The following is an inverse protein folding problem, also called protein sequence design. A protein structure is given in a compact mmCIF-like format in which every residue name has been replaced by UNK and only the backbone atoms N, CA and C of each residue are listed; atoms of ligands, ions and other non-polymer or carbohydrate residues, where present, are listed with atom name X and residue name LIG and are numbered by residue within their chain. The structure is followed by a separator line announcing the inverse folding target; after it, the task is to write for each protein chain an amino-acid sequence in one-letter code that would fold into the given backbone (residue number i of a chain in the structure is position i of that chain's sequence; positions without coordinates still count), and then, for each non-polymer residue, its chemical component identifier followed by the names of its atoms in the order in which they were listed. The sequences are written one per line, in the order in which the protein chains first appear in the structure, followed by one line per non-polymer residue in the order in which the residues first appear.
data_IF_871361989208
#
_entry.id   IF_871361989208
#
_cell.length_a   1.000
_cell.length_b   1.000
_cell.length_c   1.000
_cell.angle_alpha   90.00
_cell.angle_beta   90.00
_cell.angle_gamma   90.00
#
_symmetry.space_group_name_H-M   'P 1'
#
loop_
_entity.id
_entity.type
_entity.pdbx_description
1 polymer ?
#
# COMPACT_ATOMS: atom_id res chain seq x y z
N UNK A 1 -9.87 -0.10 11.07
CA UNK A 1 -10.69 0.43 9.78
C UNK A 1 -9.81 1.72 9.14
N UNK A 2 -9.30 2.61 9.96
CA UNK A 2 -9.13 3.59 9.69
C UNK A 2 -8.16 4.19 8.44
N UNK A 3 -7.54 3.15 7.70
CA UNK A 3 -6.90 3.62 6.85
C UNK A 3 -7.58 3.23 5.56
N UNK A 4 -9.00 2.03 5.46
CA UNK A 4 -10.01 1.99 4.38
C UNK A 4 -11.05 3.33 4.51
N UNK A 5 -11.08 3.55 5.74
CA UNK A 5 -11.88 4.72 5.75
C UNK A 5 -10.93 6.41 5.65
N UNK A 6 -10.04 6.43 5.27
CA UNK A 6 -9.16 7.54 4.62
C UNK A 6 -8.75 7.72 3.25
N UNK A 7 -8.87 6.09 2.92
CA UNK A 7 -8.86 5.92 1.29
C UNK A 7 -10.31 6.03 0.83
N UNK A 8 -11.36 5.78 1.73
CA UNK A 8 -12.79 5.93 0.91
C UNK A 8 -12.68 7.45 0.97
N UNK A 9 -12.97 8.54 1.55
CA UNK A 9 -12.54 9.79 1.58
C UNK A 9 -11.70 10.70 0.85
N UNK A 10 -10.60 10.46 0.49
CA UNK A 10 -9.60 10.68 0.06
C UNK A 10 -10.16 10.32 -1.44
N UNK A 11 -10.77 9.28 -2.20
CA UNK A 11 -11.29 8.77 -3.23
C UNK A 11 -12.39 9.61 -3.34
N UNK A 12 -13.26 9.52 -2.49
CA UNK A 12 -14.58 11.12 -2.65
C UNK A 12 -14.17 11.84 -2.65
N UNK A 13 -13.14 12.91 -2.56
CA UNK A 13 -13.00 14.20 -2.37
C UNK A 13 -12.37 13.99 -4.31
N UNK A 14 -11.57 13.23 -4.16
CA UNK A 14 -11.10 13.40 -5.82
C UNK A 14 -12.17 13.23 -6.64
N UNK A 15 -13.58 12.03 -6.31
CA UNK A 15 -14.31 11.65 -7.41
C UNK A 15 -15.63 12.89 -7.58
N UNK A 16 -15.53 13.72 -5.98
CA UNK A 16 -16.37 15.10 -6.19
C UNK A 16 -15.83 16.14 -7.32
N UNK A 17 -14.95 16.55 -7.29
CA UNK A 17 -13.79 17.10 -7.94
C UNK A 17 -13.94 16.59 -9.25
N UNK A 18 -14.04 15.23 -9.67
CA UNK A 18 -14.05 15.01 -11.51
C UNK A 18 -15.63 15.09 -11.65
N UNK A 19 -16.03 15.15 -10.67
CA UNK A 19 -17.74 15.14 -11.15
C UNK A 19 -18.18 16.93 -11.35
N UNK A 20 -17.17 17.35 -11.22
CA UNK A 20 -17.50 18.98 -11.75
C UNK A 20 -17.08 19.61 -13.48
N UNK A 21 -17.72 21.02 -13.69
CA UNK A 21 -16.67 20.87 -15.60
C UNK A 21 -15.26 21.15 -15.42
N UNK A 22 -14.27 21.09 -16.49
CA UNK A 22 -13.11 21.26 -16.52
C UNK A 22 -12.84 22.43 -16.10
N UNK A 23 -13.53 23.72 -16.38
CA UNK A 23 -12.54 24.90 -16.35
C UNK A 23 -13.52 25.46 -14.70
N UNK A 24 -13.96 24.57 -13.59
CA UNK A 24 -14.60 24.90 -12.05
C UNK A 24 -13.19 25.39 -11.60
N UNK A 25 -13.41 26.41 -11.15
CA UNK A 25 -12.28 27.22 -10.12
C UNK A 25 -12.11 26.30 -9.27
N UNK A 26 -12.89 25.72 -8.41
CA UNK A 26 -12.96 24.68 -7.63
C UNK A 26 -11.85 23.27 -7.71
N UNK A 27 -12.66 22.59 -9.01
CA UNK A 27 -11.54 21.36 -9.33
C UNK A 27 -10.47 21.82 -9.99
N UNK A 28 -10.19 23.09 -10.59
CA UNK A 28 -8.59 23.50 -10.75
C UNK A 28 -7.25 23.41 -9.71
N UNK A 29 -7.92 24.67 -8.68
CA UNK A 29 -7.32 24.92 -7.92
C UNK A 29 -7.09 23.33 -6.38
N UNK A 30 -8.28 22.43 -6.54
CA UNK A 30 -8.14 21.49 -5.22
C UNK A 30 -7.56 19.71 -6.21
N UNK A 31 -7.59 19.87 -7.22
CA UNK A 31 -7.36 18.62 -8.01
C UNK A 31 -6.32 17.30 -7.48
N UNK A 32 -4.87 18.63 -8.03
CA UNK A 32 -3.63 18.06 -7.53
C UNK A 32 -3.65 17.50 -6.16
N UNK A 33 -4.50 18.08 -5.01
CA UNK A 33 -4.24 17.86 -3.76
C UNK A 33 -5.40 16.76 -3.34
N UNK A 34 -6.26 16.72 -4.42
CA UNK A 34 -7.24 15.80 -4.04
C UNK A 34 -6.50 14.22 -4.78
N UNK A 35 -5.61 14.22 -5.57
CA UNK A 35 -4.37 13.02 -6.41
C UNK A 35 -3.75 12.62 -5.57
N UNK A 36 -3.18 13.70 -4.95
CA UNK A 36 -1.93 13.35 -3.97
C UNK A 36 -3.04 12.75 -2.77
N UNK A 37 -3.94 13.12 -2.36
CA UNK A 37 -4.58 11.97 -1.32
C UNK A 37 -5.15 10.96 -1.68
N UNK A 38 -5.32 10.48 -2.93
CA UNK A 38 -6.13 9.16 -3.30
C UNK A 38 -4.71 8.21 -3.48
N UNK A 39 -3.47 8.87 -3.69
CA UNK A 39 -2.26 8.07 -3.87
C UNK A 39 -1.60 7.61 -2.18
N UNK A 40 -1.78 8.75 -1.55
CA UNK A 40 -0.90 8.90 -0.04
C UNK A 40 -2.00 8.04 0.24
N UNK A 41 -3.09 7.65 0.82
CA UNK A 41 -3.86 6.75 1.76
C UNK A 41 -3.66 5.42 0.96
N UNK A 42 -4.10 4.92 -0.18
CA UNK A 42 -3.02 3.52 -0.61
C UNK A 42 -1.46 2.97 -0.06
N UNK A 43 -0.65 4.48 -0.23
CA UNK A 43 0.54 4.16 0.45
C UNK A 43 0.69 3.61 1.83
N UNK A 44 -0.09 4.36 2.52
CA UNK A 44 -0.18 4.10 3.89
C UNK A 44 -0.55 2.44 4.46
N UNK A 45 -1.40 1.99 3.65
CA UNK A 45 -1.82 0.81 3.78
C UNK A 45 -0.55 0.09 3.34
N UNK A 46 0.32 0.07 2.40
CA UNK A 46 1.52 -0.19 1.67
C UNK A 46 2.58 -0.59 2.86
N UNK A 47 2.98 0.76 3.28
CA UNK A 47 3.79 1.21 4.84
C UNK A 47 3.41 0.06 5.89
N UNK A 48 1.79 0.09 6.06
CA UNK A 48 1.20 -0.41 7.47
C UNK A 48 1.85 -2.47 6.92
N UNK A 49 1.24 -2.93 5.57
CA UNK A 49 1.40 -4.09 5.02
C UNK A 49 3.32 -4.20 5.64
N UNK A 50 4.03 -3.38 5.25
CA UNK A 50 5.76 -3.76 5.64
C UNK A 50 5.82 -3.68 6.90
N UNK A 51 5.35 -2.99 7.96
CA UNK A 51 5.51 -2.93 9.20
C UNK A 51 4.92 -4.35 9.91
N UNK A 52 3.88 -4.97 9.04
CA UNK A 52 3.42 -6.12 9.40
C UNK A 52 4.62 -7.17 9.14
N UNK A 53 5.12 -7.17 8.10
CA UNK A 53 5.75 -7.84 7.49
C UNK A 53 7.15 -7.97 8.38
N UNK A 54 7.25 -6.97 8.76
CA UNK A 54 8.72 -6.74 9.62
C UNK A 54 8.43 -7.52 11.11
N UNK A 55 7.33 -7.70 11.91
CA UNK A 55 6.68 -8.29 13.32
C UNK A 55 6.96 -9.57 12.66
N UNK A 56 6.05 -9.80 11.64
CA UNK A 56 6.41 -11.80 11.59
C UNK A 56 7.35 -12.07 11.22
N UNK A 57 8.09 -11.50 10.43
CA UNK A 57 9.41 -12.21 10.03
C UNK A 57 10.30 -12.58 11.52
N UNK A 58 10.09 -11.75 12.34
CA UNK A 58 10.69 -11.97 14.18
C UNK A 58 9.83 -13.54 14.58
N UNK A 59 8.78 -13.87 14.42
CA UNK A 59 8.04 -14.60 14.86
C UNK A 59 8.86 -16.02 15.01
N UNK A 60 9.08 -16.53 13.75
CA UNK A 60 9.38 -17.81 13.61
C UNK A 60 10.22 -18.36 15.18
N UNK A 61 10.48 -19.52 15.47
CA UNK A 61 11.16 -19.98 16.43
C UNK A 61 10.91 -19.15 17.89
N UNK A 62 10.13 -18.37 17.91
CA UNK A 62 9.65 -17.51 19.00
C UNK A 62 8.11 -17.65 19.43
N UNK A 63 7.71 -18.41 18.63
CA UNK A 63 5.89 -18.45 18.40
C UNK A 63 5.20 -20.07 19.06
N UNK A 64 4.12 -20.34 19.15
CA UNK A 64 3.81 -21.73 19.45
C UNK A 64 3.82 -22.34 18.13
N UNK A 65 4.16 -23.62 17.99
CA UNK A 65 4.48 -24.21 16.64
C UNK A 65 3.13 -24.54 16.21
N UNK A 66 2.26 -24.50 16.86
CA UNK A 66 0.83 -24.49 16.08
C UNK A 66 -0.18 -23.53 15.85
N UNK A 67 1.02 -22.49 15.67
CA UNK A 67 0.82 -21.47 14.75
C UNK A 67 1.36 -20.84 13.72
N UNK A 68 1.84 -21.92 13.12
CA UNK A 68 3.00 -21.78 11.55
C UNK A 68 1.27 -21.10 10.87
N UNK A 69 0.64 -22.36 11.22
CA UNK A 69 -0.04 -22.06 9.81
C UNK A 69 -1.05 -20.48 9.75
N UNK A 70 -1.33 -19.77 11.38
CA UNK A 70 -1.76 -18.30 11.25
C UNK A 70 -0.58 -17.57 10.77
N UNK A 71 0.66 -17.48 11.13
CA UNK A 71 1.72 -16.74 10.28
C UNK A 71 1.83 -16.79 9.00
N UNK A 72 1.71 -17.66 8.59
CA UNK A 72 1.48 -17.93 7.14
C UNK A 72 0.47 -16.97 6.45
N UNK A 73 -0.69 -17.12 6.95
CA UNK A 73 -2.00 -16.41 6.75
C UNK A 73 -1.48 -15.39 6.77
N UNK A 74 -0.74 -14.83 7.94
CA UNK A 74 -1.00 -13.24 8.05
C UNK A 74 -0.07 -12.82 7.29
N UNK A 75 1.15 -13.48 6.79
CA UNK A 75 2.03 -12.67 5.82
C UNK A 75 1.36 -12.69 4.21
N UNK A 76 0.68 -13.87 4.13
CA UNK A 76 0.13 -13.93 2.56
C UNK A 76 -1.14 -12.18 2.82
N UNK A 77 -1.61 -12.23 3.68
CA UNK A 77 -3.17 -11.32 3.83
C UNK A 77 -2.31 -9.87 3.89
N UNK A 78 -1.30 -9.40 4.21
CA UNK A 78 -0.72 -8.74 4.65
C UNK A 78 0.24 -7.94 2.94
N UNK A 79 0.80 -9.16 2.50
CA UNK A 79 0.84 -9.35 1.16
C UNK A 79 0.37 -8.55 0.16
N UNK A 80 -1.26 -9.18 0.24
CA UNK A 80 -2.06 -9.26 -0.93
C UNK A 80 -2.75 -7.89 -0.51
N UNK A 81 -2.76 -7.69 0.60
CA UNK A 81 -3.00 -6.28 1.19
C UNK A 81 -1.78 -4.70 0.55
N UNK A 82 -0.99 -5.07 0.25
CA UNK A 82 -0.06 -4.15 -0.09
C UNK A 82 -0.13 -4.14 -1.67
N UNK A 83 0.00 -5.29 -2.90
CA UNK A 83 -0.47 -5.28 -3.60
C UNK A 83 -1.54 -4.59 -4.30
N UNK A 84 -2.51 -4.80 -3.50
CA UNK A 84 -3.96 -4.51 -3.87
C UNK A 84 -3.30 -2.68 -3.66
N UNK A 85 -3.45 -1.97 -2.40
CA UNK A 85 -2.96 -0.64 -2.50
C UNK A 85 -1.89 -0.06 -3.22
N UNK A 86 -1.02 -0.73 -3.98
CA UNK A 86 -0.19 -0.28 -4.91
C UNK A 86 -0.65 -0.20 -6.26
N UNK A 87 -1.34 -0.99 -6.48
CA UNK A 87 -2.71 -0.96 -7.95
C UNK A 87 -3.26 0.31 -8.04
N UNK A 88 -3.64 0.90 -6.34
CA UNK A 88 -4.47 1.73 -6.25
C UNK A 88 -3.85 2.98 -6.99
N UNK A 89 -2.36 3.40 -6.07
CA UNK A 89 -1.15 4.24 -6.22
C UNK A 89 -1.23 4.16 -7.04
N UNK A 90 -0.65 3.22 -7.97
CA UNK A 90 -0.25 3.33 -9.83
C UNK A 90 -1.05 3.93 -11.01
N UNK A 91 -2.91 3.58 -10.08
CA UNK A 91 -4.04 4.24 -10.81
C UNK A 91 -3.82 5.42 -11.15
N UNK A 92 -3.39 5.92 -9.48
CA UNK A 92 -3.46 7.79 -10.24
C UNK A 92 -2.15 8.29 -9.75
N UNK A 93 -1.63 7.34 -10.34
CA UNK A 93 0.00 8.19 -10.29
C UNK A 93 -0.01 9.16 -11.74
N UNK A 94 -0.81 8.63 -12.91
CA UNK A 94 -0.81 9.95 -14.23
C UNK A 94 -1.52 11.14 -13.98
N UNK A 95 -2.02 10.95 -12.75
CA UNK A 95 -2.87 12.28 -12.47
C UNK A 95 -1.94 12.98 -12.00
N UNK A 96 -0.55 12.90 -11.23
CA UNK A 96 0.24 14.30 -11.31
C UNK A 96 0.62 15.22 -12.15
N UNK A 97 -0.11 15.92 -12.46
CA UNK A 97 0.85 17.28 -13.31
C UNK A 97 2.48 17.53 -13.40
N UNK A 98 3.07 17.27 -12.19
CA UNK A 98 4.53 18.04 -11.81
C UNK A 98 5.10 16.59 -12.37
N UNK A 99 5.97 16.16 -13.10
CA UNK A 99 6.74 15.19 -13.63
C UNK A 99 7.68 14.53 -12.70
N UNK A 100 8.53 15.49 -11.53
CA UNK A 100 9.23 14.98 -10.76
C UNK A 100 8.68 14.60 -9.67
N UNK A 101 7.83 15.33 -9.35
CA UNK A 101 6.49 14.27 -8.44
C UNK A 101 6.10 12.97 -8.48
N UNK A 102 5.75 13.36 -9.86
CA UNK A 102 5.59 11.99 -9.82
C UNK A 102 6.50 10.54 -10.32
N UNK A 103 7.72 11.29 -10.48
CA UNK A 103 8.55 9.71 -10.63
C UNK A 103 8.78 9.17 -9.04
N UNK A 104 8.93 10.87 -8.59
CA UNK A 104 9.32 10.37 -6.87
C UNK A 104 8.22 9.59 -6.77
N UNK A 105 7.20 9.49 -6.44
CA UNK A 105 6.05 9.17 -5.93
C UNK A 105 6.15 7.34 -6.43
N UNK A 106 6.31 7.42 -8.38
CA UNK A 106 6.61 5.72 -8.72
C UNK A 106 7.45 5.08 -8.03
N UNK A 107 8.53 5.84 -7.97
CA UNK A 107 10.08 5.27 -7.65
C UNK A 107 9.40 4.70 -6.06
N UNK A 108 9.43 5.69 -5.00
CA UNK A 108 8.89 5.02 -3.48
C UNK A 108 7.90 4.38 -3.56
N UNK A 109 6.83 4.13 -4.37
CA UNK A 109 5.94 3.22 -3.98
C UNK A 109 5.98 2.13 -4.86
N UNK A 110 6.60 1.95 -6.08
CA UNK A 110 7.56 0.39 -6.31
C UNK A 110 8.79 0.03 -5.87
N UNK A 111 9.38 1.08 -5.12
CA UNK A 111 10.75 0.07 -3.98
C UNK A 111 9.56 -0.46 -2.86
N UNK A 112 9.29 0.68 -2.57
CA UNK A 112 8.46 -0.39 -1.13
C UNK A 112 7.44 -1.36 -1.84
N UNK A 113 6.83 -1.60 -2.50
CA UNK A 113 6.53 -2.85 -2.95
C UNK A 113 7.29 -4.34 -3.40
N UNK A 114 8.45 -3.46 -3.88
CA UNK A 114 9.72 -4.98 -4.06
C UNK A 114 9.79 -5.12 -2.43
N UNK A 115 10.28 -4.20 -1.94
CA UNK A 115 10.55 -4.73 -0.16
C UNK A 115 9.44 -5.22 0.46
N UNK A 116 8.21 -5.28 0.29
CA UNK A 116 6.97 -5.94 1.05
C UNK A 116 7.12 -7.40 0.30
N UNK A 117 7.09 -7.55 -0.97
CA UNK A 117 7.79 -8.58 -1.36
C UNK A 117 8.87 -9.77 -1.28
N UNK A 118 10.27 -8.98 -1.20
CA UNK A 118 11.02 -9.68 -0.71
C UNK A 118 11.10 -10.16 0.82
N UNK A 119 10.59 -9.31 1.79
CA UNK A 119 10.19 -9.40 3.26
C UNK A 119 9.00 -10.62 2.80
N UNK A 120 8.26 -10.45 2.64
CA UNK A 120 7.06 -11.93 2.88
C UNK A 120 7.93 -13.25 2.37
N UNK A 121 8.47 -13.38 1.46
CA UNK A 121 9.47 -14.54 1.07
C UNK A 121 9.96 -14.95 1.76
N UNK A 122 10.93 -13.70 2.43
CA UNK A 122 12.16 -14.28 3.34
C UNK A 122 11.13 -14.81 4.80
N UNK A 123 10.01 -14.31 5.07
CA UNK A 123 9.26 -14.68 6.16
C UNK A 123 8.58 -16.31 5.78
N UNK A 124 8.12 -16.70 4.47
CA UNK A 124 7.40 -17.74 4.30
C UNK A 124 8.86 -18.47 4.00
N UNK A 125 9.69 -18.41 3.86
CA UNK A 125 10.86 -19.06 4.14
C UNK A 125 11.61 -19.91 5.29
N UNK A 126 11.25 -18.63 6.22
CA UNK A 126 11.89 -18.74 7.40
C UNK A 126 11.18 -19.18 8.27
N UNK A 127 9.45 -19.98 7.93
CA UNK A 127 8.71 -20.89 8.88
C UNK A 127 8.87 -22.29 7.90
N UNK A 128 9.29 -22.89 6.92
CA UNK A 128 9.77 -23.84 6.28
C UNK A 128 10.93 -24.59 7.23
N UNK A 129 10.44 -25.66 7.84
CA UNK A 129 11.46 -26.56 8.46
C UNK A 129 12.83 -26.70 7.12
N UNK A 130 14.03 -26.62 7.70
CA UNK A 130 15.03 -27.42 7.49
C UNK A 130 15.07 -28.80 7.20
N UNK A 131 15.06 -29.15 6.25
CA UNK A 131 14.37 -30.45 5.42
C UNK A 131 16.08 -31.43 6.18
N UNK A 132 16.01 -31.95 7.19
CA UNK A 132 16.91 -32.76 7.73
C UNK A 132 17.17 -34.34 7.04
#
# INVERSE_FOLDING_TARGET
MRQADADAVAYGRLNALWSRPQDDPERIKGFQDAVRGAINAPGEIMETANLILEVLERLPGRSAPHLASDLSIAIETATMGARAAERNVSVNLPLITNEEERQTLDERFGALGLEIDTMARRAMDAMTPAED
#
